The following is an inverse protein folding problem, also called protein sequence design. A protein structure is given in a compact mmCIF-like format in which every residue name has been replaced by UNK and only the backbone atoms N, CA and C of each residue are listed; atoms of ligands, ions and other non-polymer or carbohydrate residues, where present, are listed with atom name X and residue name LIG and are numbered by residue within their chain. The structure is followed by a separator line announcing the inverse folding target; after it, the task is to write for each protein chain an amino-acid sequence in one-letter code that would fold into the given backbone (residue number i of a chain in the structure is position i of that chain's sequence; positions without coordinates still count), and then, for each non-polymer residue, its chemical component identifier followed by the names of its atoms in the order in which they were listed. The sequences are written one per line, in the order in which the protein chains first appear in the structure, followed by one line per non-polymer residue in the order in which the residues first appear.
data_IF_083381289428
#
_entry.id   IF_083381289428
#
_cell.length_a   1.000
_cell.length_b   1.000
_cell.length_c   1.000
_cell.angle_alpha   90.00
_cell.angle_beta   90.00
_cell.angle_gamma   90.00
#
_symmetry.space_group_name_H-M   'P 1'
#
loop_
_entity.id
_entity.type
_entity.pdbx_description
1 polymer ?
#
# COMPACT_ATOMS: atom_id res chain seq x y z
N UNK A 1 3.33 -12.31 -6.48
CA UNK A 1 2.42 -11.96 -7.24
C UNK A 1 1.38 -12.25 -7.49
N UNK A 2 0.52 -10.81 -7.44
CA UNK A 2 -1.22 -11.68 -7.62
C UNK A 2 -1.52 -10.74 -9.01
N UNK A 3 -2.20 -11.46 -9.32
CA UNK A 3 -2.86 -10.91 -10.80
C UNK A 3 -3.77 -10.57 -10.75
N UNK A 4 -4.58 -9.13 -11.21
CA UNK A 4 -5.84 -8.62 -11.56
C UNK A 4 -6.16 -8.54 -12.47
N UNK A 5 -6.85 -8.00 -12.86
CA UNK A 5 -8.07 -8.09 -14.54
C UNK A 5 -6.50 -6.98 -15.16
N UNK A 6 -6.19 -6.22 -15.08
CA UNK A 6 -5.57 -5.02 -15.51
C UNK A 6 -4.13 -4.48 -15.22
N UNK A 7 -4.60 -5.18 -13.43
CA UNK A 7 -2.83 -4.97 -12.67
C UNK A 7 -2.27 -5.81 -12.65
N UNK A 8 -0.91 -6.08 -11.97
CA UNK A 8 -0.76 -6.91 -11.39
C UNK A 8 0.50 -6.52 -9.87
N UNK A 9 0.10 -6.50 -8.31
CA UNK A 9 0.95 -6.67 -7.19
C UNK A 9 2.26 -7.72 -7.66
N UNK A 10 3.11 -6.88 -7.76
CA UNK A 10 4.49 -7.52 -7.40
C UNK A 10 5.36 -7.03 -6.08
N UNK A 11 6.66 -7.63 -6.15
CA UNK A 11 7.79 -7.35 -5.24
C UNK A 11 8.09 -6.38 -5.89
N UNK A 12 9.10 -5.32 -4.89
CA UNK A 12 10.20 -4.25 -5.41
C UNK A 12 11.43 -5.15 -6.12
N UNK A 13 11.50 -4.22 -7.00
CA UNK A 13 13.10 -5.27 -7.68
C UNK A 13 13.84 -3.57 -7.89
N UNK A 14 15.07 -4.03 -8.09
CA UNK A 14 16.44 -2.65 -8.24
C UNK A 14 15.88 -1.89 -9.51
N UNK A 15 15.16 -1.96 -10.12
CA UNK A 15 14.94 -1.11 -11.45
C UNK A 15 14.10 -0.11 -10.91
N UNK A 16 13.30 -0.51 -10.04
CA UNK A 16 11.96 0.17 -9.16
C UNK A 16 12.86 1.69 -8.48
N UNK A 17 14.35 1.39 -8.23
CA UNK A 17 14.88 2.76 -7.92
C UNK A 17 14.07 4.21 -7.79
N UNK A 18 14.42 4.75 -9.24
CA UNK A 18 13.83 5.56 -9.39
C UNK A 18 12.55 6.01 -9.56
N UNK A 19 11.90 5.07 -9.40
CA UNK A 19 10.18 4.71 -9.47
C UNK A 19 10.15 5.48 -7.79
N UNK A 20 10.49 4.46 -7.17
CA UNK A 20 10.42 4.32 -5.14
C UNK A 20 10.99 5.94 -5.21
N UNK A 21 12.48 6.41 -5.17
CA UNK A 21 12.59 8.15 -5.12
C UNK A 21 11.43 8.96 -5.62
N UNK A 22 11.04 8.67 -6.46
CA UNK A 22 10.09 9.52 -6.84
C UNK A 22 8.93 9.66 -6.24
N UNK A 23 8.15 8.41 -5.91
CA UNK A 23 6.66 8.29 -4.35
C UNK A 23 7.57 8.78 -3.25
N UNK A 24 8.41 8.48 -2.74
CA UNK A 24 9.24 8.42 -1.17
C UNK A 24 9.29 9.93 -1.20
N UNK A 25 10.01 10.60 -2.20
CA UNK A 25 10.59 12.10 -2.14
C UNK A 25 9.51 13.06 -2.63
N UNK A 26 8.39 13.09 -2.75
CA UNK A 26 6.98 13.25 -3.62
C UNK A 26 6.38 14.40 -2.58
N UNK A 27 6.19 15.52 -2.21
CA UNK A 27 5.75 16.33 -1.24
C UNK A 27 4.13 16.22 -1.30
N UNK A 28 3.54 16.18 -2.26
CA UNK A 28 2.69 16.44 -2.86
C UNK A 28 1.54 14.74 -2.06
N UNK A 29 2.69 13.69 -1.71
CA UNK A 29 2.26 12.49 -1.11
C UNK A 29 2.40 12.20 0.69
N UNK A 30 3.05 13.36 0.84
CA UNK A 30 3.85 13.53 2.16
C UNK A 30 2.65 13.84 2.74
N UNK A 31 2.06 15.02 2.10
CA UNK A 31 0.83 15.70 2.94
C UNK A 31 -0.14 14.42 3.50
N UNK A 32 -0.40 13.67 3.05
CA UNK A 32 -0.76 12.49 3.56
C UNK A 32 -0.20 12.09 4.51
N UNK A 33 0.67 11.69 5.05
CA UNK A 33 2.31 11.07 5.80
C UNK A 33 2.14 12.10 7.05
N UNK A 34 1.77 11.08 8.63
CA UNK A 34 2.44 11.32 9.54
C UNK A 34 3.70 12.02 9.82
N UNK A 35 4.20 11.30 9.27
CA UNK A 35 5.91 11.96 9.27
C UNK A 35 6.87 12.09 7.94
N UNK A 36 6.30 12.51 7.29
CA UNK A 36 7.32 13.22 5.68
C UNK A 36 8.94 13.22 6.02
N UNK A 37 9.57 12.02 5.19
CA UNK A 37 10.88 12.13 5.64
C UNK A 37 10.90 12.16 3.89
N UNK A 38 12.67 12.99 3.77
CA UNK A 38 13.04 12.58 2.62
C UNK A 38 14.45 11.50 2.64
N UNK A 39 14.27 10.26 1.66
CA UNK A 39 15.16 9.45 2.08
C UNK A 39 16.20 9.53 0.81
N UNK A 40 17.73 9.10 1.01
CA UNK A 40 18.55 9.16 -0.02
C UNK A 40 18.21 7.79 -1.21
N UNK A 41 18.91 7.96 -2.50
CA UNK A 41 19.01 6.71 -3.32
C UNK A 41 19.49 5.12 -2.64
N UNK A 42 20.52 5.88 -1.77
CA UNK A 42 21.54 4.58 -1.25
C UNK A 42 20.23 3.61 -0.02
N UNK A 43 20.04 4.43 0.85
CA UNK A 43 18.68 4.16 1.59
C UNK A 43 17.75 3.55 1.15
N UNK A 44 17.15 3.98 0.18
CA UNK A 44 16.17 3.41 -1.14
C UNK A 44 16.46 1.98 -1.84
N UNK A 45 17.83 1.70 -2.12
CA UNK A 45 18.36 0.98 -2.86
C UNK A 45 18.98 -0.09 -1.65
N UNK A 46 19.21 0.13 -0.19
CA UNK A 46 19.48 -0.60 0.50
C UNK A 46 17.47 -1.57 1.03
N UNK A 47 17.19 -0.78 1.47
CA UNK A 47 15.45 -1.33 1.40
C UNK A 47 15.04 -1.80 0.15
N UNK A 48 15.03 -1.97 -0.55
CA UNK A 48 14.45 -2.87 -2.35
C UNK A 48 15.57 -4.19 -1.66
N UNK A 49 16.46 -3.96 -1.73
CA UNK A 49 17.84 -5.59 -1.28
C UNK A 49 17.04 -6.28 -0.35
N UNK A 50 16.22 -5.45 0.94
CA UNK A 50 15.61 -6.14 2.17
C UNK A 50 14.64 -6.68 1.80
N UNK A 51 13.35 -5.62 1.01
CA UNK A 51 12.49 -5.72 0.91
C UNK A 51 11.50 -7.17 0.46
N UNK A 52 12.23 -8.19 0.12
CA UNK A 52 11.80 -9.59 -0.72
C UNK A 52 12.02 -10.29 0.45
N UNK A 53 11.61 -10.25 1.91
CA UNK A 53 11.40 -11.53 3.02
C UNK A 53 9.92 -11.97 3.36
N UNK A 54 9.81 -12.55 4.54
CA UNK A 54 8.57 -12.68 4.64
C UNK A 54 7.89 -11.46 5.08
N UNK A 55 6.60 -11.18 5.40
CA UNK A 55 5.74 -9.77 6.44
C UNK A 55 6.14 -10.19 7.73
N UNK A 56 6.72 -11.66 8.34
CA UNK A 56 6.74 -11.93 9.46
C UNK A 56 8.22 -11.24 10.04
N UNK A 57 9.19 -10.62 9.18
CA UNK A 57 10.61 -10.53 9.31
C UNK A 57 10.84 -8.66 9.83
N UNK A 58 9.78 -8.14 8.79
CA UNK A 58 9.67 -6.79 9.40
C UNK A 58 8.69 -6.15 9.47
N UNK A 59 7.56 -7.14 9.47
CA UNK A 59 6.09 -6.74 9.91
C UNK A 59 5.30 -5.73 8.70
N UNK A 60 5.49 -5.83 7.53
CA UNK A 60 5.56 -4.98 6.81
C UNK A 60 5.59 -6.10 5.26
N UNK A 61 4.96 -5.60 4.47
CA UNK A 61 4.82 -6.28 2.61
C UNK A 61 4.51 -5.21 1.70
N UNK A 62 5.16 -5.03 1.20
CA UNK A 62 4.60 -3.72 0.40
C UNK A 62 4.78 -4.10 -1.67
N UNK A 63 3.99 -3.98 -2.35
CA UNK A 63 3.99 -4.61 -3.56
C UNK A 63 3.76 -2.86 -4.88
N UNK A 64 4.44 -3.31 -5.77
CA UNK A 64 4.53 -2.32 -6.72
C UNK A 64 3.08 -2.91 -7.46
N UNK A 65 2.25 -2.33 -7.64
CA UNK A 65 1.41 -1.49 -8.71
C UNK A 65 1.91 -1.92 -9.93
N UNK A 66 1.42 -2.42 -10.79
CA UNK A 66 1.82 -2.84 -12.31
C UNK A 66 1.25 -2.27 -13.35
N UNK A 67 0.98 -2.04 -13.91
CA UNK A 67 0.17 -1.81 -15.74
C UNK A 67 1.07 -1.21 -16.45
N UNK A 68 0.76 -2.23 -17.79
CA UNK A 68 1.43 -2.46 -19.03
C UNK A 68 3.29 -2.58 -18.87
N UNK A 69 3.71 -3.28 -18.14
CA UNK A 69 5.07 -3.63 -17.46
C UNK A 69 5.47 -1.99 -16.69
N UNK A 70 4.40 -0.95 -16.23
CA UNK A 70 4.89 0.09 -16.01
C UNK A 70 4.62 0.23 -14.31
N UNK A 71 5.56 0.73 -13.32
CA UNK A 71 5.25 0.96 -11.55
C UNK A 71 4.02 2.17 -11.99
N UNK A 72 3.11 2.21 -11.80
CA UNK A 72 1.82 3.23 -11.31
C UNK A 72 1.75 3.36 -10.33
N UNK A 73 2.06 2.72 -8.92
CA UNK A 73 1.68 3.25 -7.90
C UNK A 73 2.37 2.17 -6.22
N UNK A 74 2.57 1.81 -5.53
CA UNK A 74 2.59 0.93 -4.37
C UNK A 74 1.56 1.18 -3.39
N UNK A 75 1.53 -0.12 -3.13
CA UNK A 75 0.27 -1.10 -1.68
C UNK A 75 0.80 -1.40 -0.78
N UNK A 76 0.99 -1.50 0.58
CA UNK A 76 1.67 -2.33 1.42
C UNK A 76 0.57 -2.35 2.45
N UNK A 77 0.82 -3.74 3.30
CA UNK A 77 0.61 -3.89 4.65
C UNK A 77 1.50 -3.64 5.85
N UNK A 78 1.30 -2.91 6.21
CA UNK A 78 2.21 -2.61 7.66
C UNK A 78 1.93 -3.01 9.06
N UNK A 79 2.72 -3.15 9.84
CA UNK A 79 2.47 -3.08 11.64
C UNK A 79 1.65 -4.81 11.65
N UNK A 80 1.89 -5.46 10.91
CA UNK A 80 1.51 -6.83 10.28
C UNK A 80 1.72 -7.49 12.36
N UNK A 81 0.46 -8.14 12.88
CA UNK A 81 0.29 -8.86 14.10
C UNK A 81 -0.32 -9.98 14.05
N UNK A 82 0.71 -10.90 13.98
CA UNK A 82 0.17 -12.86 14.14
C UNK A 82 -0.91 -12.71 15.19
N UNK A 83 -0.39 -11.86 16.66
CA UNK A 83 -1.71 -12.04 17.83
C UNK A 83 -2.59 -11.95 17.05
N UNK A 84 -2.99 -10.69 16.94
CA UNK A 84 -4.18 -9.70 16.64
C UNK A 84 -5.04 -10.45 15.06
N UNK A 85 -4.11 -10.67 14.38
CA UNK A 85 -4.65 -11.08 13.06
C UNK A 85 -4.81 -9.57 12.41
N UNK A 86 -3.95 -8.60 12.29
CA UNK A 86 -4.05 -7.65 11.84
C UNK A 86 -2.89 -7.03 10.85
N UNK A 87 -3.08 -6.28 10.10
CA UNK A 87 -2.59 -5.17 9.44
C UNK A 87 -3.06 -3.83 9.05
N UNK A 88 -2.28 -2.88 8.95
CA UNK A 88 -2.82 -1.68 8.83
C UNK A 88 -2.39 -1.43 6.92
N UNK A 89 -3.53 -0.96 6.53
CA UNK A 89 -3.45 -0.99 4.53
C UNK A 89 -2.68 0.75 4.14
N UNK A 90 -1.72 0.66 3.43
CA UNK A 90 -1.40 1.53 2.89
C UNK A 90 -1.55 1.69 1.39
N UNK A 91 -1.58 2.77 0.36
CA UNK A 91 -2.12 2.61 -0.51
C UNK A 91 -1.73 4.60 -1.16
N UNK A 92 -0.82 4.37 -2.44
CA UNK A 92 -0.26 5.35 -3.38
C UNK A 92 -0.47 5.20 -4.65
N UNK A 93 -1.20 5.78 -5.69
CA UNK A 93 -1.17 6.18 -7.20
C UNK A 93 -0.23 7.00 -7.57
N UNK A 94 0.45 6.99 -8.36
CA UNK A 94 0.88 8.24 -9.12
C UNK A 94 0.10 9.15 -9.57
N UNK A 95 -0.07 10.57 -9.61
CA UNK A 95 -0.56 10.97 -10.08
C UNK A 95 -1.74 10.83 -11.70
N UNK A 96 -0.55 10.95 -12.58
CA UNK A 96 -1.11 10.53 -13.93
C UNK A 96 -2.24 9.13 -14.18
N UNK A 97 -1.70 8.01 -12.98
CA UNK A 97 -2.55 7.13 -12.97
C UNK A 97 -3.93 6.98 -11.89
N UNK A 98 -4.15 8.04 -11.55
CA UNK A 98 -5.29 8.29 -10.52
C UNK A 98 -6.63 8.05 -11.60
N UNK A 99 -7.92 7.64 -10.91
CA UNK A 99 -9.21 7.74 -11.71
C UNK A 99 -9.19 6.44 -12.19
N UNK A 100 -8.23 5.97 -12.99
CA UNK A 100 -8.19 4.67 -13.54
C UNK A 100 -8.77 2.83 -13.34
N UNK A 101 -9.27 3.28 -11.91
CA UNK A 101 -9.54 2.05 -11.30
C UNK A 101 -8.46 1.41 -11.32
N UNK A 102 -7.18 1.72 -10.90
CA UNK A 102 -6.00 0.80 -10.24
C UNK A 102 -6.12 1.51 -8.58
N UNK A 103 -6.51 1.59 -8.04
CA UNK A 103 -5.96 1.37 -6.66
C UNK A 103 -7.35 0.81 -6.18
N UNK A 104 -8.38 0.36 -7.14
CA UNK A 104 -9.63 -0.16 -6.18
C UNK A 104 -8.93 -1.58 -6.99
N UNK A 105 -8.60 -1.88 -7.98
CA UNK A 105 -8.35 -3.30 -7.97
C UNK A 105 -7.28 -3.98 -7.21
N UNK A 106 -6.34 -3.09 -7.16
CA UNK A 106 -5.03 -3.34 -5.75
C UNK A 106 -5.55 -3.16 -4.67
N UNK A 107 -6.28 -2.21 -4.25
CA UNK A 107 -6.90 -2.62 -2.67
C UNK A 107 -7.91 -4.40 -2.86
N UNK A 108 -8.62 -4.78 -4.01
CA UNK A 108 -8.94 -5.64 -3.60
C UNK A 108 -8.32 -6.99 -4.17
N UNK A 109 -7.49 -6.72 -4.34
CA UNK A 109 -6.21 -8.29 -4.34
C UNK A 109 -5.48 -8.25 -3.35
N UNK A 110 -5.28 -7.01 -3.00
CA UNK A 110 -4.53 -6.94 -1.18
C UNK A 110 -5.47 -7.35 -0.09
N UNK A 111 -6.67 -7.17 -0.36
CA UNK A 111 -7.60 -7.53 1.10
C UNK A 111 -7.60 -9.14 0.40
N UNK A 112 -8.56 -9.57 -0.28
CA UNK A 112 -8.26 -11.04 -0.39
C UNK A 112 -6.49 -11.99 0.15
N UNK A 113 -5.80 -11.67 -0.47
CA UNK A 113 -4.70 -12.01 -0.39
C UNK A 113 -4.34 -11.92 1.28
N UNK A 114 -4.64 -11.04 1.84
CA UNK A 114 -4.81 -10.59 3.93
C UNK A 114 -5.40 -11.89 3.82
N UNK A 115 -6.41 -12.14 3.66
CA UNK A 115 -7.57 -13.10 4.14
C UNK A 115 -7.16 -14.22 4.05
N UNK A 116 -6.79 -14.79 2.71
CA UNK A 116 -6.20 -16.12 1.92
C UNK A 116 -5.33 -16.67 2.41
N UNK A 117 -4.72 -15.41 2.27
CA UNK A 117 -2.94 -16.27 2.32
C UNK A 117 -2.46 -15.98 3.97
N UNK A 118 -2.63 -14.86 4.42
CA UNK A 118 -2.21 -14.47 5.79
C UNK A 118 -2.91 -14.64 7.26
N UNK A 119 -4.16 -15.31 6.40
CA UNK A 119 -5.24 -15.77 7.42
C UNK A 119 -5.26 -14.27 8.76
N UNK A 120 -5.47 -13.40 7.99
CA UNK A 120 -5.52 -11.95 8.86
C UNK A 120 -7.38 -11.88 8.77
N UNK A 121 -8.04 -11.55 10.21
CA UNK A 121 -8.71 -10.75 10.55
C UNK A 121 -9.58 -9.78 10.20
N UNK A 122 -8.92 -8.80 10.58
CA UNK A 122 -8.55 -6.85 10.87
C UNK A 122 -7.76 -6.42 10.00
N UNK A 123 -8.53 -5.34 8.88
CA UNK A 123 -7.32 -4.44 8.38
C UNK A 123 -7.77 -3.34 8.63
N UNK A 124 -6.92 -2.48 9.16
CA UNK A 124 -7.17 -0.79 8.85
C UNK A 124 -6.55 0.26 8.31
N UNK A 125 -6.83 1.73 8.03
CA UNK A 125 -6.08 1.96 7.44
C UNK A 125 -6.32 3.60 8.04
N UNK A 126 -5.52 4.54 7.96
CA UNK A 126 -5.44 5.76 8.71
C UNK A 126 -5.22 6.65 7.46
N UNK A 127 -6.41 7.64 7.62
CA UNK A 127 -7.03 8.22 6.36
C UNK A 127 -7.47 9.71 6.88
N UNK A 128 -6.41 10.34 6.31
CA UNK A 128 -7.04 12.33 7.17
C UNK A 128 -8.12 12.47 6.11
N UNK A 129 -8.60 13.34 7.07
CA UNK A 129 -10.25 13.62 6.41
C UNK A 129 -10.27 14.58 5.44
N UNK A 130 -9.04 15.27 4.98
CA UNK A 130 -8.75 16.02 3.32
C UNK A 130 -8.49 15.05 2.60
N UNK A 131 -8.36 13.40 2.83
CA UNK A 131 -7.68 12.81 1.92
C UNK A 131 -9.46 12.05 1.09
N UNK A 132 -9.99 12.55 0.55
CA UNK A 132 -11.69 11.93 -0.30
C UNK A 132 -11.13 10.76 -0.55
N UNK A 133 -10.35 11.25 -1.73
CA UNK A 133 -10.05 10.27 -2.83
C UNK A 133 -9.98 8.58 -2.06
N UNK A 134 -9.42 8.60 -1.09
CA UNK A 134 -8.64 7.17 0.26
C UNK A 134 -10.01 7.00 0.74
N UNK A 135 -10.73 8.27 1.24
CA UNK A 135 -11.57 7.30 1.93
C UNK A 135 -13.06 6.90 1.27
N UNK A 136 -12.93 7.68 0.12
CA UNK A 136 -14.08 6.80 -1.31
C UNK A 136 -13.93 5.08 -1.48
N UNK A 137 -12.15 5.17 -1.92
CA UNK A 137 -11.52 3.89 -2.36
C UNK A 137 -12.02 2.54 -1.00
N UNK A 138 -11.99 2.67 0.62
CA UNK A 138 -11.60 2.53 1.47
C UNK A 138 -12.86 2.05 1.83
N UNK A 139 -13.80 2.96 1.82
CA UNK A 139 -15.59 2.91 1.76
C UNK A 139 -16.15 2.44 0.76
N UNK A 140 -15.71 2.00 -0.09
CA UNK A 140 -16.36 1.02 -1.34
C UNK A 140 -16.02 -0.51 -0.70
N UNK A 141 -15.00 -0.69 -0.02
CA UNK A 141 -14.61 -2.33 0.19
C UNK A 141 -14.95 -2.22 1.52
N UNK A 142 -16.20 -1.70 2.25
CA UNK A 142 -16.60 -1.72 3.41
C UNK A 142 -15.83 -1.59 4.89
N UNK A 143 -14.86 -0.79 4.24
CA UNK A 143 -13.83 0.07 5.79
C UNK A 143 -15.27 0.76 6.87
N UNK A 144 -14.89 0.79 7.79
CA UNK A 144 -16.07 1.56 8.22
C UNK A 144 -14.94 2.45 9.25
N UNK A 145 -15.68 3.73 9.41
CA UNK A 145 -14.84 4.72 9.94
C UNK A 145 -14.64 4.63 11.44
N UNK A 146 -13.74 5.03 12.29
CA UNK A 146 -14.06 4.35 13.79
C UNK A 146 -13.79 5.87 14.56
N UNK A 147 -12.92 6.82 14.44
CA UNK A 147 -12.53 7.81 14.87
C UNK A 147 -11.95 8.72 14.09
N UNK A 148 -11.48 10.16 13.84
CA UNK A 148 -10.94 11.16 13.01
C UNK A 148 -10.38 10.59 12.20
N UNK A 149 -9.20 9.54 12.05
CA UNK A 149 -8.11 9.12 10.82
C UNK A 149 -8.89 7.35 10.55
N UNK A 150 -9.01 6.46 11.94
CA UNK A 150 -9.01 5.36 11.51
C UNK A 150 -10.12 4.44 10.92
N UNK A 151 -10.27 3.89 9.99
CA UNK A 151 -10.92 2.93 8.99
C UNK A 151 -10.83 1.62 9.59
N UNK A 152 -12.06 0.73 9.47
CA UNK A 152 -11.28 -0.29 9.99
C UNK A 152 -12.08 -1.50 8.99
N UNK A 153 -11.58 -2.85 8.86
CA UNK A 153 -12.49 -3.59 7.80
C UNK A 153 -12.28 -5.28 8.61
N UNK A 154 -13.17 -5.93 8.92
CA UNK A 154 -13.08 -6.98 9.43
C UNK A 154 -13.33 -8.24 8.19
N UNK A 155 -13.02 -9.19 8.41
CA UNK A 155 -13.07 -10.28 7.62
C UNK A 155 -14.72 -11.17 8.19
#
# INVERSE_FOLDING_TARGET
MLIGKEILLRSLKSEDLDFLCSIENNINYFQFSDQPKFYSKEVLKEYIKNSNVPISVYNQLRFVIEYNNHAVGLIDLFDYDVKTKSAGVGIIIKEEFQNLNYGSESLGLLISFAWDELDLLYLYANIKSNNIRSIKLFEKFGFIKKDEVLFQLNR
#
